data_IF_842690589435
#
_entry.id   IF_842690589435
#
_cell.length_a   1.000
_cell.length_b   1.000
_cell.length_c   1.000
_cell.angle_alpha   90.00
_cell.angle_beta   90.00
_cell.angle_gamma   90.00
#
_symmetry.space_group_name_H-M   'P 1'
#
loop_
_entity.id
_entity.type
_entity.pdbx_description
1 polymer ?
#
# COMPACT_ATOMS: atom_id res chain seq x y z
N UNK A 1 28.26 -14.61 -20.92
CA UNK A 1 27.92 -15.27 -19.26
C UNK A 1 28.26 -13.63 -18.20
N UNK A 2 27.41 -12.96 -17.80
CA UNK A 2 27.15 -11.80 -17.73
C UNK A 2 27.56 -11.03 -16.46
N UNK A 3 28.71 -10.95 -16.29
CA UNK A 3 29.23 -10.45 -14.90
C UNK A 3 28.28 -8.84 -14.73
N UNK A 4 27.67 -9.27 -13.51
CA UNK A 4 27.22 -7.72 -12.85
C UNK A 4 27.90 -7.39 -12.15
N UNK A 5 28.25 -6.40 -11.92
CA UNK A 5 29.25 -5.47 -11.44
C UNK A 5 28.47 -5.11 -10.20
N UNK A 6 28.79 -5.98 -9.18
CA UNK A 6 28.62 -4.97 -8.02
C UNK A 6 29.04 -3.65 -7.23
N UNK A 7 28.17 -2.47 -7.39
CA UNK A 7 28.94 -1.31 -6.71
C UNK A 7 27.92 -1.54 -5.19
N UNK A 8 28.92 -0.17 -4.95
CA UNK A 8 28.69 -0.04 -3.17
C UNK A 8 27.29 -0.10 -2.87
N UNK A 9 26.23 -0.36 -2.20
CA UNK A 9 25.01 -0.10 -1.49
C UNK A 9 25.18 1.11 -0.58
N UNK A 10 24.59 2.17 -1.14
CA UNK A 10 24.49 3.30 0.06
C UNK A 10 22.90 2.73 0.82
N UNK A 11 22.41 2.55 2.01
CA UNK A 11 21.49 2.47 3.06
C UNK A 11 21.28 3.51 4.19
N UNK A 12 20.40 3.44 4.82
CA UNK A 12 20.17 4.48 5.55
C UNK A 12 20.79 4.97 6.27
N UNK A 13 20.77 6.27 6.84
CA UNK A 13 21.64 7.20 7.07
C UNK A 13 22.36 6.02 8.37
N UNK A 14 22.05 5.25 9.18
CA UNK A 14 22.01 4.21 10.34
C UNK A 14 22.57 2.98 9.73
N UNK A 15 22.68 2.70 8.50
CA UNK A 15 23.12 1.70 8.05
C UNK A 15 24.34 1.52 7.18
N UNK A 16 25.47 3.20 7.18
CA UNK A 16 26.30 3.49 6.64
C UNK A 16 27.35 2.84 7.32
N UNK A 17 27.38 2.26 8.56
CA UNK A 17 27.88 1.84 9.69
C UNK A 17 27.75 0.30 10.22
N UNK A 18 28.13 0.01 8.77
CA UNK A 18 28.22 -1.91 8.65
C UNK A 18 30.06 -2.30 8.64
N UNK A 19 30.79 -1.33 8.18
CA UNK A 19 32.39 -1.41 8.72
C UNK A 19 33.03 -0.82 9.38
N UNK A 20 32.48 -0.26 10.63
CA UNK A 20 33.30 -0.28 11.85
C UNK A 20 32.74 -0.27 13.12
N UNK A 21 33.46 -1.06 13.68
CA UNK A 21 33.33 -1.72 15.24
C UNK A 21 32.87 -0.43 15.92
N UNK A 22 31.72 -0.52 16.78
CA UNK A 22 31.57 0.14 18.31
C UNK A 22 30.82 -0.91 18.62
N UNK A 23 31.50 -1.73 19.15
CA UNK A 23 31.25 -1.99 20.70
C UNK A 23 31.07 -0.79 22.05
N UNK A 24 30.03 -0.65 22.51
CA UNK A 24 30.01 0.02 23.59
C UNK A 24 28.90 -0.02 24.12
N UNK A 25 28.26 -0.42 25.04
CA UNK A 25 27.64 0.18 26.62
C UNK A 25 26.22 0.47 26.14
N UNK A 26 25.24 -0.43 26.51
CA UNK A 26 23.57 0.14 26.07
C UNK A 26 22.78 -0.90 25.48
N UNK A 27 21.60 -1.88 25.65
CA UNK A 27 21.30 -2.97 25.02
C UNK A 27 20.67 -2.11 23.83
N UNK A 28 20.62 -2.91 22.55
CA UNK A 28 20.33 -2.32 21.61
C UNK A 28 21.18 -2.47 20.16
N UNK A 29 20.99 -2.10 19.17
CA UNK A 29 21.95 -2.30 17.84
C UNK A 29 22.70 -0.84 17.73
N UNK A 30 23.14 0.23 18.53
CA UNK A 30 23.24 1.93 18.37
C UNK A 30 22.50 2.81 17.69
N UNK A 31 21.51 1.87 16.72
CA UNK A 31 20.22 2.88 15.60
C UNK A 31 18.98 3.42 15.78
N UNK A 32 18.86 2.89 17.40
CA UNK A 32 17.53 3.11 18.10
C UNK A 32 16.17 2.70 17.92
N UNK A 33 16.48 1.62 16.98
CA UNK A 33 15.55 0.70 15.54
C UNK A 33 14.04 0.38 16.19
N UNK A 34 13.46 0.24 15.46
CA UNK A 34 12.18 -0.56 15.96
C UNK A 34 12.03 -1.80 16.06
N UNK A 35 13.11 -2.44 16.01
CA UNK A 35 13.40 -3.88 16.78
C UNK A 35 13.28 -4.27 17.90
N UNK A 36 13.24 -5.27 18.73
CA UNK A 36 12.88 -6.05 20.21
C UNK A 36 14.38 -5.47 20.81
N UNK A 37 15.49 -5.18 19.65
CA UNK A 37 16.86 -4.89 20.37
C UNK A 37 16.39 -3.13 21.25
N UNK A 38 15.42 -2.62 20.80
CA UNK A 38 15.95 -1.16 21.34
C UNK A 38 14.24 -0.78 21.42
N UNK A 39 13.45 -1.49 20.87
CA UNK A 39 11.84 -1.00 20.82
C UNK A 39 11.46 -1.01 22.47
N UNK A 40 11.77 -1.84 23.55
CA UNK A 40 11.60 -2.97 24.86
C UNK A 40 11.45 -1.13 25.66
N UNK A 41 9.95 -0.75 26.22
CA UNK A 41 9.62 0.14 26.90
C UNK A 41 9.89 1.94 25.78
N UNK A 42 9.77 1.59 24.83
CA UNK A 42 10.11 2.99 23.81
C UNK A 42 8.69 3.46 24.35
N UNK A 43 8.50 5.23 24.16
CA UNK A 43 7.20 5.74 24.04
C UNK A 43 7.84 6.70 23.08
N UNK A 44 6.87 6.60 22.19
CA UNK A 44 6.17 7.19 20.75
C UNK A 44 4.94 7.92 21.27
N UNK A 45 4.76 9.09 20.20
CA UNK A 45 3.39 10.35 20.47
C UNK A 45 2.39 8.88 19.89
N UNK A 46 1.31 9.23 20.04
CA UNK A 46 0.20 8.62 19.47
C UNK A 46 -0.73 9.41 19.38
N UNK A 47 -1.77 9.27 17.87
CA UNK A 47 -2.73 9.86 17.02
C UNK A 47 -3.93 8.64 17.22
N UNK A 48 -4.84 8.82 18.26
CA UNK A 48 -6.21 8.02 18.07
C UNK A 48 -7.14 8.52 17.48
N UNK A 49 -7.59 8.33 15.92
CA UNK A 49 -8.83 8.47 15.36
C UNK A 49 -10.18 8.38 15.22
N UNK A 50 -10.94 8.66 15.33
CA UNK A 50 -12.38 8.84 15.13
C UNK A 50 -12.82 7.79 13.93
N UNK A 51 -13.19 6.58 13.93
CA UNK A 51 -13.62 5.76 13.42
C UNK A 51 -15.07 6.40 12.80
N UNK A 52 -14.62 6.15 11.27
CA UNK A 52 -15.63 7.00 10.25
C UNK A 52 -17.14 5.72 10.51
N UNK A 53 -17.70 6.10 10.74
CA UNK A 53 -19.25 4.55 10.63
C UNK A 53 -20.21 4.88 9.14
N UNK A 54 -20.26 6.21 8.29
CA UNK A 54 -20.47 6.73 7.27
C UNK A 54 -19.67 7.26 6.14
N UNK A 55 -20.10 7.25 4.87
CA UNK A 55 -19.42 8.18 3.87
C UNK A 55 -20.33 9.01 4.16
N UNK A 56 -19.97 10.31 4.23
CA UNK A 56 -21.43 12.02 3.87
C UNK A 56 -21.28 11.58 2.34
N UNK A 57 -22.39 11.31 1.99
CA UNK A 57 -23.60 11.68 0.74
C UNK A 57 -23.62 13.26 0.48
N UNK A 58 -23.30 13.47 -0.79
CA UNK A 58 -23.04 14.75 -1.18
C UNK A 58 -24.76 15.18 -1.48
N UNK A 59 -25.65 15.15 -0.69
CA UNK A 59 -26.75 15.02 -0.48
C UNK A 59 -27.39 15.72 0.72
N UNK A 60 -26.88 16.89 1.10
CA UNK A 60 -27.37 17.69 2.35
C UNK A 60 -26.94 18.98 1.97
N UNK A 61 -27.15 20.02 1.07
CA UNK A 61 -27.30 21.39 0.77
C UNK A 61 -28.68 21.74 1.92
N UNK A 62 -28.05 22.56 3.30
CA UNK A 62 -28.98 22.79 4.06
C UNK A 62 -27.92 23.95 5.57
N UNK A 63 -27.76 25.02 4.76
CA UNK A 63 -27.55 26.22 6.31
C UNK A 63 -25.99 26.44 5.66
N UNK A 64 -25.47 27.85 5.23
CA UNK A 64 -24.49 28.63 5.36
C UNK A 64 -23.62 28.20 6.77
N UNK A 65 -22.76 27.82 6.87
CA UNK A 65 -21.69 28.71 7.25
C UNK A 65 -20.55 28.82 6.15
N UNK A 66 -20.04 30.03 5.94
CA UNK A 66 -18.97 30.18 5.02
C UNK A 66 -17.11 30.21 6.02
N UNK A 67 -17.33 28.68 6.47
CA UNK A 67 -16.20 28.87 6.70
C UNK A 67 -15.01 27.82 6.09
N UNK A 68 -14.10 28.48 6.23
CA UNK A 68 -12.65 26.73 5.64
C UNK A 68 -12.78 25.91 6.59
N UNK A 69 -13.02 24.45 6.30
CA UNK A 69 -13.02 23.37 7.46
C UNK A 69 -11.78 24.44 8.25
N UNK A 70 -11.87 23.62 9.28
CA UNK A 70 -10.76 24.09 10.25
C UNK A 70 -9.67 22.80 9.56
N UNK A 71 -8.38 23.10 9.63
CA UNK A 71 -7.23 22.24 9.67
C UNK A 71 -7.47 21.06 10.47
N UNK A 72 -7.68 19.89 9.26
CA UNK A 72 -7.69 18.71 10.48
C UNK A 72 -6.16 18.74 11.24
N UNK A 73 -6.73 18.36 12.73
CA UNK A 73 -5.79 18.61 13.45
C UNK A 73 -4.34 17.43 13.18
N UNK A 74 -4.75 16.32 12.45
CA UNK A 74 -3.69 15.32 12.12
C UNK A 74 -2.92 16.33 10.93
N UNK A 75 -3.52 17.03 10.18
CA UNK A 75 -2.86 18.07 8.71
C UNK A 75 -1.64 18.59 9.66
N UNK A 76 -2.09 19.34 10.62
CA UNK A 76 -0.79 20.20 11.19
C UNK A 76 -0.06 19.11 12.14
N UNK A 77 -0.08 18.50 12.83
CA UNK A 77 0.33 17.43 13.68
C UNK A 77 1.36 16.48 12.61
N UNK A 78 1.21 16.35 11.40
CA UNK A 78 2.00 15.45 10.01
C UNK A 78 2.99 16.33 9.75
N UNK A 79 2.60 17.52 9.21
CA UNK A 79 3.76 18.69 8.84
C UNK A 79 4.51 19.51 9.55
N UNK A 80 3.86 19.44 11.07
CA UNK A 80 4.67 20.12 11.98
C UNK A 80 6.31 19.21 12.30
N UNK A 81 5.51 17.55 12.68
CA UNK A 81 6.80 16.32 12.64
C UNK A 81 7.81 16.18 11.49
N UNK A 82 6.27 16.18 10.46
CA UNK A 82 7.65 16.12 9.26
C UNK A 82 8.78 17.48 8.96
N UNK A 83 8.58 18.52 9.35
CA UNK A 83 9.07 19.48 9.34
C UNK A 83 10.48 19.59 10.56
N UNK A 84 10.58 19.39 11.40
CA UNK A 84 11.23 18.86 12.43
C UNK A 84 12.00 17.71 12.05
N UNK A 85 11.24 16.83 11.83
CA UNK A 85 12.35 15.70 11.22
C UNK A 85 13.52 16.40 9.89
N UNK A 86 12.98 17.34 9.01
CA UNK A 86 13.69 18.08 8.16
C UNK A 86 15.01 18.85 8.89
N UNK A 87 14.57 19.82 9.49
CA UNK A 87 15.62 20.66 10.18
C UNK A 87 16.15 19.62 11.33
N UNK A 88 16.32 18.54 11.39
CA UNK A 88 16.96 17.44 12.30
C UNK A 88 17.94 16.71 11.37
N UNK A 89 17.72 17.15 9.48
CA UNK A 89 18.60 16.40 8.75
C UNK A 89 18.57 15.01 8.65
N UNK A 90 17.18 14.27 8.72
CA UNK A 90 16.76 12.70 8.27
C UNK A 90 16.37 12.43 7.20
N UNK A 91 16.39 13.94 6.65
CA UNK A 91 16.18 13.07 4.45
C UNK A 91 17.05 13.57 4.29
N UNK A 92 17.10 12.14 2.98
CA UNK A 92 18.50 12.30 2.22
C UNK A 92 18.68 13.42 0.98
N UNK A 93 17.76 13.86 1.00
CA UNK A 93 17.88 15.15 -0.07
C UNK A 93 16.83 16.05 0.21
N UNK A 94 16.82 17.56 -0.12
CA UNK A 94 15.81 18.41 0.05
C UNK A 94 14.65 18.28 -1.01
N UNK A 95 13.46 17.87 -0.91
CA UNK A 95 12.51 17.81 -1.86
C UNK A 95 11.81 18.78 -2.68
N UNK A 96 11.85 20.00 -1.85
CA UNK A 96 11.48 21.33 -1.47
C UNK A 96 11.95 22.37 -2.60
N UNK A 97 13.38 21.81 -3.11
CA UNK A 97 13.86 22.74 -3.93
C UNK A 97 13.81 21.87 -5.57
N UNK A 98 12.54 21.11 -5.64
CA UNK A 98 12.32 19.94 -6.92
C UNK A 98 12.04 21.02 -7.39
N UNK A 99 12.19 21.17 -8.72
CA UNK A 99 11.29 21.76 -9.86
C UNK A 99 10.45 21.21 -10.68
N UNK A 100 8.68 21.75 -10.59
CA UNK A 100 7.32 20.72 -10.83
C UNK A 100 7.28 22.00 -11.93
N UNK A 101 6.80 21.51 -13.02
CA UNK A 101 6.01 21.60 -14.01
C UNK A 101 4.64 21.52 -14.79
N UNK A 102 3.39 22.08 -14.80
CA UNK A 102 2.68 21.38 -15.49
C UNK A 102 3.14 20.92 -17.38
N UNK A 103 3.00 20.04 -17.59
CA UNK A 103 3.13 19.28 -19.25
C UNK A 103 2.13 19.81 -20.04
N UNK A 104 2.21 21.28 -20.90
CA UNK A 104 1.66 21.55 -21.86
C UNK A 104 0.62 20.35 -22.76
N UNK A 105 -0.84 20.34 -22.93
CA UNK A 105 -1.69 19.23 -23.46
C UNK A 105 -2.76 19.65 -22.85
N UNK A 106 -3.93 18.78 -23.10
CA UNK A 106 -5.00 18.51 -22.69
C UNK A 106 -4.99 17.16 -21.35
N UNK A 107 -4.51 16.57 -20.41
CA UNK A 107 -4.31 15.65 -19.80
C UNK A 107 -3.94 16.78 -18.42
N UNK A 108 -3.14 17.79 -18.38
CA UNK A 108 -2.74 18.27 -17.66
C UNK A 108 -1.29 17.74 -17.17
N UNK A 109 -0.79 16.54 -17.14
CA UNK A 109 0.32 16.01 -16.57
C UNK A 109 1.39 16.92 -16.07
N UNK A 110 2.22 16.38 -14.98
CA UNK A 110 2.73 16.89 -14.27
C UNK A 110 4.29 16.35 -14.38
N UNK A 111 5.49 17.33 -14.73
CA UNK A 111 6.92 16.98 -14.53
C UNK A 111 7.96 17.30 -13.73
N UNK A 112 8.02 16.89 -12.41
CA UNK A 112 9.00 17.06 -11.76
C UNK A 112 10.41 16.28 -11.45
N UNK A 113 11.78 17.59 -11.72
CA UNK A 113 12.86 16.67 -11.75
C UNK A 113 13.00 16.29 -10.25
N UNK A 114 13.38 15.02 -10.01
CA UNK A 114 14.51 14.32 -8.53
C UNK A 114 16.04 14.19 -9.04
N UNK A 115 16.86 14.91 -9.45
CA UNK A 115 18.45 14.39 -9.21
C UNK A 115 18.88 13.90 -7.86
N UNK A 116 19.80 13.44 -8.62
CA UNK A 116 20.55 12.57 -7.41
C UNK A 116 19.09 11.67 -6.46
N UNK A 117 18.01 11.50 -6.59
CA UNK A 117 17.09 10.43 -5.69
C UNK A 117 17.71 8.69 -6.15
N UNK A 118 17.83 8.77 -7.25
CA UNK A 118 17.97 7.26 -7.81
C UNK A 118 19.50 7.03 -7.40
N UNK A 119 20.68 7.64 -7.26
CA UNK A 119 21.85 7.29 -6.89
C UNK A 119 21.83 7.01 -5.50
N UNK A 120 20.81 7.30 -4.64
CA UNK A 120 20.51 7.35 -3.09
C UNK A 120 19.54 6.12 -2.86
N UNK A 121 18.77 5.80 -3.97
CA UNK A 121 17.58 4.38 -3.90
C UNK A 121 18.31 3.21 -3.55
N UNK A 122 18.09 2.22 -2.68
CA UNK A 122 18.53 0.99 -2.69
C UNK A 122 18.30 0.22 -4.13
N UNK A 123 18.74 -0.58 -4.28
CA UNK A 123 18.18 -1.39 -5.58
C UNK A 123 17.00 -2.11 -4.81
N UNK A 124 16.07 -2.43 -6.24
CA UNK A 124 15.29 -3.58 -6.06
C UNK A 124 15.71 -4.49 -5.62
N UNK A 125 15.24 -5.12 -4.66
CA UNK A 125 15.23 -6.69 -4.22
C UNK A 125 14.27 -7.85 -4.23
N UNK A 126 13.43 -6.93 -5.41
CA UNK A 126 12.41 -7.66 -5.36
C UNK A 126 12.40 -8.81 -6.40
N UNK A 127 11.77 -10.14 -6.31
CA UNK A 127 12.03 -10.92 -8.12
C UNK A 127 10.60 -10.56 -8.64
N UNK A 128 10.97 -10.24 -10.13
CA UNK A 128 9.64 -9.88 -11.10
C UNK A 128 8.63 -10.82 -11.26
N UNK A 129 9.01 -12.23 -11.00
CA UNK A 129 7.91 -13.33 -11.39
C UNK A 129 6.90 -13.44 -10.52
N UNK A 130 6.90 -12.42 -8.97
CA UNK A 130 6.07 -12.78 -8.04
C UNK A 130 5.71 -11.11 -7.40
N UNK A 131 4.27 -10.76 -7.33
CA UNK A 131 3.72 -10.01 -6.79
C UNK A 131 3.92 -9.89 -5.02
N UNK A 132 3.22 -11.20 -4.34
CA UNK A 132 3.21 -11.49 -3.29
C UNK A 132 4.74 -11.88 -2.70
N UNK A 133 5.81 -11.63 -1.93
CA UNK A 133 6.98 -12.20 -2.15
C UNK A 133 6.71 -12.13 -0.42
N UNK A 134 7.44 -13.82 0.03
CA UNK A 134 7.40 -13.93 1.59
C UNK A 134 8.48 -12.89 2.22
N UNK A 135 8.34 -12.33 3.57
CA UNK A 135 9.05 -11.64 4.51
C UNK A 135 10.47 -12.33 4.61
N UNK A 136 11.60 -11.12 4.32
CA UNK A 136 12.88 -11.64 4.78
C UNK A 136 13.72 -10.76 5.45
N UNK A 137 13.82 -11.20 7.00
CA UNK A 137 14.32 -10.64 7.83
C UNK A 137 16.08 -9.89 7.69
N UNK A 138 16.52 -10.63 6.44
CA UNK A 138 18.06 -10.02 6.38
C UNK A 138 17.78 -9.10 5.19
N UNK A 139 16.60 -9.03 4.40
CA UNK A 139 16.85 -7.70 3.72
C UNK A 139 16.09 -5.90 4.84
N UNK A 140 16.27 -5.18 4.23
CA UNK A 140 15.20 -3.92 4.69
C UNK A 140 13.97 -4.30 5.49
N UNK A 141 13.56 -3.97 6.43
CA UNK A 141 12.67 -4.01 6.79
C UNK A 141 11.66 -3.34 7.55
N UNK A 142 10.98 -2.26 8.10
CA UNK A 142 10.34 -1.13 8.50
C UNK A 142 10.81 -1.31 10.20
N UNK A 143 10.98 -2.68 10.34
CA UNK A 143 11.77 -2.71 12.18
C UNK A 143 12.78 -2.40 12.39
N UNK A 144 13.56 -1.77 11.26
CA UNK A 144 14.76 -1.81 11.48
C UNK A 144 15.46 0.03 10.90
N UNK A 145 13.81 0.61 10.58
CA UNK A 145 14.20 2.13 10.35
C UNK A 145 14.46 2.72 12.19
N UNK A 146 15.09 3.83 12.76
CA UNK A 146 15.09 4.60 13.88
C UNK A 146 13.82 5.28 14.36
N UNK A 147 13.47 4.95 15.54
CA UNK A 147 12.59 5.60 15.97
C UNK A 147 12.10 6.97 16.06
N UNK A 148 13.20 8.05 15.90
CA UNK A 148 13.37 9.22 15.61
C UNK A 148 13.10 9.32 13.98
N UNK A 149 12.86 8.66 13.10
CA UNK A 149 12.11 8.60 11.40
C UNK A 149 10.44 8.26 12.15
N UNK A 150 10.35 7.79 12.47
CA UNK A 150 8.40 7.75 12.99
C UNK A 150 7.87 9.22 13.74
N UNK A 151 6.85 9.80 13.10
CA UNK A 151 6.17 10.66 14.04
C UNK A 151 5.32 10.61 14.81
N UNK A 152 4.36 9.45 14.70
CA UNK A 152 3.56 8.69 15.55
C UNK A 152 2.73 7.49 15.46
N UNK A 153 2.66 6.52 16.17
CA UNK A 153 1.57 5.45 16.43
C UNK A 153 0.35 5.89 15.84
N UNK A 154 -0.62 5.30 14.91
CA UNK A 154 -1.93 5.46 14.41
C UNK A 154 -2.78 4.03 15.40
N UNK A 155 -3.72 5.11 15.82
CA UNK A 155 -5.05 3.66 16.03
C UNK A 155 -6.48 4.54 15.93
N UNK A 156 -7.28 3.39 16.12
CA UNK A 156 -8.85 3.92 16.60
C UNK A 156 -9.09 4.09 17.63
N UNK A 157 -9.62 5.31 18.06
CA UNK A 157 -10.23 5.77 19.40
C UNK A 157 -10.97 5.19 20.02
N UNK A 158 -11.18 4.11 21.10
CA UNK A 158 -11.95 3.97 22.01
C UNK A 158 -12.91 4.68 22.12
N UNK A 159 -12.80 5.81 22.62
CA UNK A 159 -14.35 6.64 23.16
C UNK A 159 -14.98 7.78 21.78
N UNK A 160 -14.29 7.13 20.34
CA UNK A 160 -15.09 7.58 19.64
C UNK A 160 -14.56 9.06 19.40
N UNK A 161 -13.62 9.75 20.08
CA UNK A 161 -12.97 11.14 20.07
C UNK A 161 -11.58 11.27 19.22
N UNK A 162 -11.49 12.17 18.56
CA UNK A 162 -9.86 12.15 18.16
C UNK A 162 -8.55 12.77 19.43
N UNK A 163 -7.35 11.60 19.94
CA UNK A 163 -6.71 12.10 21.00
C UNK A 163 -5.36 11.79 20.53
N UNK A 164 -4.30 12.84 21.71
CA UNK A 164 -3.23 13.14 21.00
C UNK A 164 -2.18 12.77 22.37
N UNK A 165 -1.80 11.61 22.14
CA UNK A 165 -0.51 11.66 23.41
C UNK A 165 0.94 11.58 22.87
N UNK A 166 1.70 12.41 23.21
CA UNK A 166 3.24 12.87 22.86
C UNK A 166 4.00 11.64 23.57
N UNK A 167 3.64 10.84 24.75
CA UNK A 167 4.32 10.30 25.01
C UNK A 167 3.35 8.58 25.41
N UNK A 168 2.90 7.62 24.61
CA UNK A 168 2.25 6.99 24.50
C UNK A 168 3.30 5.63 24.41
N UNK A 169 3.10 4.83 25.50
CA UNK A 169 3.79 3.40 25.60
C UNK A 169 3.38 2.89 24.03
N UNK A 170 4.45 1.57 23.47
CA UNK A 170 4.81 1.43 22.65
C UNK A 170 4.06 -0.19 22.94
N UNK A 171 3.01 -0.80 22.06
CA UNK A 171 2.50 -1.86 22.30
C UNK A 171 2.66 -3.11 21.73
N UNK A 172 4.03 -3.65 22.39
CA UNK A 172 4.90 -4.59 21.33
C UNK A 172 4.27 -5.73 21.09
N UNK A 173 3.07 -6.27 21.54
CA UNK A 173 2.33 -7.49 21.55
C UNK A 173 1.27 -7.21 20.42
N UNK A 174 0.98 -5.74 20.48
CA UNK A 174 0.09 -6.28 19.62
C UNK A 174 0.43 -5.64 18.41
N UNK A 175 1.28 -5.01 18.03
CA UNK A 175 2.38 -4.51 16.93
C UNK A 175 1.80 -3.43 16.46
N UNK A 176 2.03 -2.38 16.78
CA UNK A 176 1.71 -0.67 16.83
C UNK A 176 1.32 -0.50 15.27
N UNK A 177 0.45 0.02 14.74
CA UNK A 177 0.65 0.96 13.39
C UNK A 177 1.14 2.53 13.31
N UNK A 178 2.12 3.16 12.42
CA UNK A 178 3.09 3.92 12.99
C UNK A 178 3.08 4.66 11.79
N UNK A 179 3.23 5.79 11.47
CA UNK A 179 3.34 7.04 10.64
C UNK A 179 4.91 7.43 10.70
N UNK A 180 5.71 7.35 9.47
CA UNK A 180 7.03 7.47 9.20
C UNK A 180 7.40 8.38 8.22
N UNK A 181 8.73 9.21 8.22
CA UNK A 181 8.34 9.92 7.27
C UNK A 181 9.49 9.01 5.87
N UNK A 182 9.22 9.33 4.70
CA UNK A 182 9.76 8.46 3.52
C UNK A 182 11.30 9.41 4.06
N UNK A 183 12.06 8.93 3.99
CA UNK A 183 13.47 9.58 4.00
C UNK A 183 13.85 9.72 2.52
N UNK A 184 13.43 9.58 1.87
CA UNK A 184 13.70 10.19 0.25
C UNK A 184 12.32 10.36 -0.33
N UNK A 185 11.56 11.57 -0.30
CA UNK A 185 9.99 11.76 -0.10
C UNK A 185 10.25 12.43 -1.88
N UNK A 186 9.26 12.21 -2.30
CA UNK A 186 8.73 12.44 -3.64
C UNK A 186 8.03 13.56 -3.40
N UNK A 187 7.48 14.52 -2.81
CA UNK A 187 7.04 15.70 -2.03
C UNK A 187 7.23 16.16 -1.09
N UNK A 188 6.81 17.24 -0.25
CA UNK A 188 6.44 17.73 0.88
C UNK A 188 5.47 17.42 1.81
N UNK A 189 5.88 16.54 3.01
CA UNK A 189 4.78 15.59 3.49
C UNK A 189 4.58 14.33 3.20
N UNK A 190 5.54 14.19 1.95
CA UNK A 190 5.07 12.26 1.55
C UNK A 190 5.73 11.69 3.50
N UNK A 191 5.03 10.76 3.86
CA UNK A 191 5.27 9.93 4.71
C UNK A 191 4.80 8.52 4.15
N UNK A 192 5.11 7.68 5.40
CA UNK A 192 4.56 6.14 5.58
C UNK A 192 3.66 5.51 6.08
N UNK A 193 2.62 5.31 6.13
CA UNK A 193 1.78 4.50 6.85
C UNK A 193 1.86 3.23 7.11
N UNK A 194 2.61 2.64 7.75
CA UNK A 194 3.27 1.18 8.14
C UNK A 194 2.67 0.35 9.41
N UNK A 195 0.83 -0.63 8.36
CA UNK A 195 0.51 -0.96 9.23
C UNK A 195 1.05 -1.84 10.15
N UNK A 196 1.13 -2.47 11.63
CA UNK A 196 1.36 -3.49 12.45
C UNK A 196 2.66 -3.98 12.26
N UNK A 197 3.91 -2.55 12.54
CA UNK A 197 5.02 -2.97 11.91
C UNK A 197 6.07 -3.81 12.51
N UNK A 198 5.58 -4.42 13.63
CA UNK A 198 6.56 -5.43 14.47
C UNK A 198 6.10 -7.10 13.94
N UNK A 199 4.62 -6.93 13.07
CA UNK A 199 4.67 -8.44 12.52
C UNK A 199 5.19 -9.03 11.31
N UNK A 200 6.11 -8.00 10.75
CA UNK A 200 6.63 -8.58 9.80
C UNK A 200 6.28 -8.78 8.30
N UNK A 201 4.56 -8.39 7.90
CA UNK A 201 4.18 -8.45 7.28
C UNK A 201 4.99 -8.18 5.63
N UNK A 202 4.39 -9.53 4.80
CA UNK A 202 5.00 -9.41 3.20
C UNK A 202 4.25 -8.08 2.74
N UNK A 203 4.45 -7.32 1.76
CA UNK A 203 3.67 -6.28 0.95
C UNK A 203 2.57 -6.82 0.23
N UNK A 204 1.74 -6.56 1.05
CA UNK A 204 0.26 -6.97 0.76
C UNK A 204 -0.70 -5.89 0.73
N UNK A 205 -2.22 -6.25 0.74
CA UNK A 205 -3.56 -5.55 0.59
C UNK A 205 -4.40 -6.53 1.32
N UNK A 206 -4.82 -6.47 2.69
CA UNK A 206 -5.86 -7.02 3.50
C UNK A 206 -6.43 -6.07 4.12
N UNK A 207 -7.79 -6.57 4.49
CA UNK A 207 -8.93 -5.31 4.98
C UNK A 207 -8.69 -4.62 5.92
N UNK A 208 -8.20 -4.90 6.98
CA UNK A 208 -7.29 -3.77 8.05
C UNK A 208 -6.56 -3.35 7.62
N UNK A 209 -5.69 -3.03 7.12
CA UNK A 209 -4.32 -2.42 6.44
C UNK A 209 -4.89 -1.43 5.82
N UNK A 210 -6.34 -2.02 4.79
CA UNK A 210 -6.59 -0.60 3.59
C UNK A 210 -7.67 -0.52 4.02
N UNK A 211 -8.49 -0.54 5.68
CA UNK A 211 -9.46 0.23 6.24
C UNK A 211 -8.47 1.29 7.14
N UNK A 212 -7.67 0.82 8.04
CA UNK A 212 -6.83 1.92 8.24
C UNK A 212 -6.12 3.48 7.52
N UNK A 213 -5.85 2.67 5.91
CA UNK A 213 -5.32 4.16 5.09
C UNK A 213 -6.79 4.53 4.64
N UNK A 214 -7.89 4.27 4.50
CA UNK A 214 -8.93 4.89 4.23
C UNK A 214 -9.38 5.59 5.18
N UNK A 215 -9.33 5.57 6.40
CA UNK A 215 -9.42 6.37 7.90
C UNK A 215 -8.63 7.43 8.00
N UNK A 216 -6.89 7.04 7.40
CA UNK A 216 -5.79 8.23 7.59
C UNK A 216 -6.09 9.00 6.42
N UNK A 217 -6.45 8.62 5.52
CA UNK A 217 -6.81 9.40 4.25
C UNK A 217 -8.24 10.66 4.52
N UNK A 218 -9.12 9.85 5.90
CA UNK A 218 -10.09 10.70 5.36
C UNK A 218 -10.21 11.67 6.74
N UNK A 219 -8.93 11.30 7.91
CA UNK A 219 -8.40 12.46 8.86
C UNK A 219 -7.21 13.39 8.13
N UNK A 220 -6.73 13.01 7.52
CA UNK A 220 -5.87 14.02 6.71
C UNK A 220 -7.03 15.18 6.03
N UNK A 221 -7.66 14.77 5.38
CA UNK A 221 -8.68 15.84 4.97
C UNK A 221 -8.06 16.28 3.71
N UNK A 222 -6.92 15.90 2.94
CA UNK A 222 -6.03 15.90 2.06
C UNK A 222 -5.38 14.89 1.52
N UNK A 223 -5.31 13.98 0.81
CA UNK A 223 -4.54 13.01 0.00
C UNK A 223 -3.34 13.23 -0.50
N UNK A 224 -3.13 14.32 -0.64
CA UNK A 224 -1.52 15.12 -1.00
C UNK A 224 -1.37 16.55 -0.94
N UNK A 225 -0.56 17.07 -1.04
CA UNK A 225 -0.15 18.50 -0.33
C UNK A 225 0.37 18.64 -2.14
N UNK A 226 0.30 18.83 -2.84
CA UNK A 226 0.25 19.57 -4.27
C UNK A 226 -0.59 20.53 -4.92
N UNK A 227 -0.12 21.49 -5.38
CA UNK A 227 -0.32 22.58 -5.98
C UNK A 227 -1.59 22.40 -6.99
N UNK A 228 -1.29 21.37 -7.75
CA UNK A 228 -2.83 20.95 -8.39
C UNK A 228 -3.30 19.58 -8.38
N UNK A 229 -4.61 18.58 -8.62
CA UNK A 229 -4.87 17.09 -8.28
C UNK A 229 -4.24 16.38 -9.15
N UNK A 230 -4.11 15.37 -8.95
CA UNK A 230 -3.47 14.40 -9.98
C UNK A 230 -4.10 14.06 -11.36
N UNK A 231 -3.56 14.28 -12.85
CA UNK A 231 -4.61 14.11 -13.86
C UNK A 231 -5.57 12.93 -13.80
N UNK A 232 -4.95 11.82 -13.62
CA UNK A 232 -6.40 10.88 -13.20
C UNK A 232 -7.53 11.41 -12.69
N UNK A 233 -7.47 11.87 -11.45
CA UNK A 233 -8.77 12.02 -11.10
C UNK A 233 -9.19 13.01 -11.48
N UNK A 234 -8.92 13.75 -12.86
CA UNK A 234 -9.72 14.45 -13.70
C UNK A 234 -10.62 13.85 -15.22
N UNK A 235 -9.62 12.22 -15.40
CA UNK A 235 -9.87 11.10 -16.21
C UNK A 235 -11.58 11.08 -16.09
N UNK A 236 -12.80 11.11 -16.78
CA UNK A 236 -13.73 10.68 -17.04
C UNK A 236 -13.91 9.48 -16.66
N UNK A 237 -15.15 8.90 -16.38
CA UNK A 237 -15.40 7.25 -15.26
C UNK A 237 -17.00 7.16 -16.32
N UNK A 238 -17.19 5.54 -16.96
CA UNK A 238 -18.10 5.06 -17.20
C UNK A 238 -18.49 4.31 -16.10
N UNK A 239 -19.35 4.43 -15.28
CA UNK A 239 -19.90 3.52 -14.23
C UNK A 239 -20.34 2.04 -15.38
N UNK A 240 -19.75 0.49 -14.37
CA UNK A 240 -20.31 -0.49 -14.76
C UNK A 240 -21.40 -0.82 -13.98
N UNK A 241 -21.45 -0.53 -12.54
CA UNK A 241 -22.34 -1.41 -11.56
C UNK A 241 -22.67 -0.66 -10.39
N UNK A 242 -23.61 -0.90 -9.29
CA UNK A 242 -23.38 -0.66 -8.20
C UNK A 242 -23.66 -1.98 -7.35
N UNK A 243 -23.01 -1.91 -6.21
CA UNK A 243 -23.32 -3.26 -5.28
C UNK A 243 -23.94 -3.09 -4.33
N UNK A 244 -24.92 -4.12 -3.66
CA UNK A 244 -25.61 -3.89 -2.31
C UNK A 244 -25.47 -2.96 -1.40
N UNK A 245 -24.06 -3.13 -1.07
CA UNK A 245 -23.18 -2.44 0.22
C UNK A 245 -23.34 -1.24 -0.39
N UNK A 246 -23.99 -0.38 -1.82
CA UNK A 246 -23.79 0.81 -2.28
C UNK A 246 -22.58 1.47 -2.98
N UNK A 247 -21.40 0.67 -3.18
CA UNK A 247 -20.13 0.76 -4.19
C UNK A 247 -20.58 0.87 -5.21
N UNK A 248 -20.22 1.95 -5.90
CA UNK A 248 -20.30 2.11 -6.94
C UNK A 248 -18.87 1.75 -7.71
N UNK A 249 -19.02 0.74 -8.80
CA UNK A 249 -17.72 0.83 -9.93
C UNK A 249 -17.61 1.12 -10.72
N UNK A 250 -17.10 1.96 -11.67
CA UNK A 250 -16.94 2.52 -12.69
C UNK A 250 -15.56 2.11 -13.72
N UNK A 251 -15.54 1.98 -14.88
CA UNK A 251 -14.52 2.10 -15.76
C UNK A 251 -13.61 3.39 -15.90
N UNK A 252 -12.30 3.68 -15.48
CA UNK A 252 -11.70 5.14 -16.46
C UNK A 252 -11.61 4.65 -17.37
N UNK A 253 -11.74 6.26 -18.21
CA UNK A 253 -11.82 6.09 -19.64
C UNK A 253 -10.56 7.31 -20.57
N UNK A 254 -10.68 7.59 -21.26
CA UNK A 254 -9.63 8.74 -21.83
C UNK A 254 -8.52 8.49 -20.90
N UNK A 255 -8.00 7.55 -20.01
CA UNK A 255 -6.53 7.89 -19.80
C UNK A 255 -5.48 6.74 -20.61
N UNK A 256 -4.32 6.82 -19.67
CA UNK A 256 -3.58 6.03 -21.04
C UNK A 256 -3.21 4.81 -20.30
N UNK A 257 -3.23 4.67 -18.92
CA UNK A 257 -3.69 3.74 -17.42
C UNK A 257 -4.99 2.98 -17.83
N UNK A 258 -5.37 1.58 -18.34
CA UNK A 258 -6.61 1.08 -17.85
C UNK A 258 -6.91 0.61 -16.25
N UNK A 259 -7.80 1.39 -15.71
CA UNK A 259 -8.58 1.08 -14.15
C UNK A 259 -9.61 0.75 -13.93
N UNK A 260 -9.93 0.95 -12.81
CA UNK A 260 -11.57 0.96 -11.85
C UNK A 260 -11.51 1.82 -11.08
N UNK A 261 -12.31 2.76 -11.01
CA UNK A 261 -12.70 3.84 -9.59
C UNK A 261 -14.16 3.10 -9.26
N UNK A 262 -13.87 2.97 -7.95
CA UNK A 262 -14.56 2.46 -6.96
C UNK A 262 -14.83 3.79 -6.02
N UNK A 263 -16.29 4.13 -5.66
CA UNK A 263 -16.90 5.35 -5.04
C UNK A 263 -18.32 4.85 -4.01
N UNK A 264 -18.11 5.06 -3.18
CA UNK A 264 -19.55 5.01 -1.90
C UNK A 264 -19.59 3.86 -1.23
N UNK A 265 -20.42 3.44 -1.17
CA UNK A 265 -20.43 3.33 0.16
C UNK A 265 -21.14 2.98 1.38
N UNK A 266 -22.14 2.35 2.29
CA UNK A 266 -23.37 2.72 2.94
C UNK A 266 -22.09 3.38 4.24
N UNK A 267 -21.12 2.41 4.38
CA UNK A 267 -20.02 2.19 5.65
C UNK A 267 -18.71 2.54 4.61
N UNK A 268 -17.13 3.30 5.34
CA UNK A 268 -16.51 3.33 4.81
C UNK A 268 -15.83 1.70 4.67
N UNK A 269 -16.47 0.33 5.39
CA UNK A 269 -16.03 -0.42 5.05
C UNK A 269 -16.48 -1.43 4.20
N UNK A 270 -17.48 -1.06 3.44
CA UNK A 270 -18.12 -1.53 2.04
C UNK A 270 -17.10 -1.42 1.28
N UNK A 271 -16.70 0.77 0.86
CA UNK A 271 -15.64 0.84 0.10
C UNK A 271 -14.39 -0.59 0.61
N UNK A 272 -14.25 -0.11 1.80
CA UNK A 272 -12.72 -0.66 1.93
C UNK A 272 -12.85 -2.30 1.46
N UNK A 273 -13.49 -3.21 1.97
CA UNK A 273 -13.94 -4.57 1.66
C UNK A 273 -13.90 -4.86 0.09
N UNK A 274 -14.55 -4.46 -0.56
CA UNK A 274 -14.94 -4.48 -1.77
C UNK A 274 -13.56 -3.73 -2.47
N UNK A 275 -12.83 -2.80 -2.10
CA UNK A 275 -11.28 -2.60 -2.69
C UNK A 275 -10.40 -3.64 -2.64
N UNK A 276 -10.25 -4.35 -1.10
CA UNK A 276 -8.94 -5.13 -0.72
C UNK A 276 -9.37 -6.15 -1.53
N UNK A 277 -11.21 -6.76 -1.55
CA UNK A 277 -11.16 -7.73 -2.15
C UNK A 277 -10.52 -7.76 -3.81
N UNK A 278 -11.00 -7.02 -4.28
CA UNK A 278 -10.09 -6.90 -5.81
C UNK A 278 -8.62 -6.67 -5.61
N UNK A 279 -7.93 -6.77 -4.55
CA UNK A 279 -6.74 -5.89 -4.63
C UNK A 279 -6.20 -7.48 -3.92
N UNK A 280 -6.41 -8.24 -3.09
CA UNK A 280 -6.50 -9.57 -2.51
C UNK A 280 -6.72 -10.73 -4.07
N UNK A 281 -7.89 -10.57 -4.56
CA UNK A 281 -7.63 -11.28 -6.02
C UNK A 281 -6.63 -11.12 -7.38
N UNK A 282 -6.15 -10.25 -7.08
CA UNK A 282 -4.94 -9.44 -8.36
C UNK A 282 -4.01 -10.29 -7.37
N UNK A 283 -3.64 -9.98 -6.30
CA UNK A 283 -2.59 -10.61 -5.44
C UNK A 283 -2.32 -12.61 -5.73
N UNK A 284 -3.84 -13.00 -5.15
CA UNK A 284 -3.81 -14.32 -5.31
C UNK A 284 -3.32 -15.20 -7.02
N UNK A 285 -3.80 -14.26 -8.06
CA UNK A 285 -3.54 -14.48 -9.70
C UNK A 285 -1.95 -13.39 -10.09
N UNK A 286 -1.43 -13.33 -9.06
CA UNK A 286 -0.12 -12.83 -9.46
C UNK A 286 0.27 -11.84 -10.33
N UNK A 287 -1.51 -10.72 -9.99
CA UNK A 287 -1.19 -9.74 -11.56
C UNK A 287 -0.91 -8.08 -10.51
N UNK A 288 0.41 -7.62 -10.76
CA UNK A 288 0.95 -6.47 -10.20
C UNK A 288 -0.22 -5.52 -10.47
N UNK A 289 -0.58 -4.40 -9.47
CA UNK A 289 -1.12 -3.02 -9.43
C UNK A 289 -0.27 -2.32 -9.13
N UNK A 290 -1.44 -0.67 -8.82
CA UNK A 290 -1.38 0.30 -8.08
C UNK A 290 -3.01 0.65 -7.39
N UNK A 291 -2.51 1.15 -6.55
CA UNK A 291 -3.72 1.95 -5.99
C UNK A 291 -3.53 2.86 -5.13
N UNK A 292 -4.62 3.88 -5.74
CA UNK A 292 -4.96 5.49 -5.47
C UNK A 292 -5.62 5.51 -4.69
N UNK A 293 -5.62 6.29 -3.48
CA UNK A 293 -6.39 6.55 -2.36
C UNK A 293 -6.95 8.34 -2.63
N UNK A 294 -7.57 8.87 -2.94
CA UNK A 294 -8.76 10.25 -3.18
C UNK A 294 -9.54 10.80 -2.91
N UNK A 295 -9.77 12.34 -3.10
CA UNK A 295 -10.65 12.91 -2.30
C UNK A 295 -11.51 12.10 -0.93
N UNK A 296 -10.03 12.17 0.13
CA UNK A 296 -10.01 12.12 1.32
C UNK A 296 -10.64 10.63 1.76
N UNK A 297 -10.10 9.40 1.13
CA UNK A 297 -10.67 8.21 0.83
C UNK A 297 -11.77 7.60 0.61
N UNK A 298 -12.47 9.45 -0.39
CA UNK A 298 -14.13 8.58 -0.89
C UNK A 298 -14.37 7.95 -2.00
N UNK A 299 -12.55 8.33 -2.98
CA UNK A 299 -12.85 7.73 -4.42
C UNK A 299 -11.28 6.65 -4.29
N UNK A 300 -11.47 5.39 -4.65
CA UNK A 300 -10.05 4.88 -5.04
C UNK A 300 -10.19 4.09 -6.40
N UNK A 301 -8.36 4.35 -6.83
CA UNK A 301 -8.40 3.77 -8.08
C UNK A 301 -7.82 2.58 -8.02
N UNK A 302 -7.89 1.78 -8.61
CA UNK A 302 -7.72 0.12 -8.93
C UNK A 302 -6.37 0.52 -9.98
N UNK A 303 -5.40 -0.29 -10.45
CA UNK A 303 -4.65 -0.14 -11.71
C UNK A 303 -3.36 -1.16 -12.40
N UNK A 304 -4.40 -2.01 -12.37
CA UNK A 304 -3.31 -3.46 -12.97
C UNK A 304 -2.23 -2.90 -14.17
N UNK A 305 -1.23 -3.53 -13.93
CA UNK A 305 -0.01 -3.23 -14.45
C UNK A 305 0.82 -4.53 -15.22
N UNK A 306 1.20 -3.88 -16.05
CA UNK A 306 2.18 -5.10 -16.40
C UNK A 306 3.91 -4.47 -16.88
N UNK A 307 4.64 -3.06 -16.87
CA UNK A 307 5.38 -2.91 -16.70
C UNK A 307 6.73 -3.47 -15.98
N UNK A 308 6.68 -4.39 -15.20
CA UNK A 308 7.88 -5.13 -14.66
C UNK A 308 7.71 -5.95 -15.60
N UNK A 309 7.15 -7.26 -15.62
CA UNK A 309 6.95 -8.12 -16.46
C UNK A 309 7.14 -7.66 -18.15
N UNK A 310 7.32 -7.11 -18.75
CA UNK A 310 7.53 -5.91 -20.42
C UNK A 310 8.91 -6.13 -19.71
N UNK A 311 9.90 -5.20 -18.98
CA UNK A 311 10.70 -4.83 -18.68
C UNK A 311 11.75 -6.66 -18.89
N UNK A 312 11.17 -7.43 -17.80
CA UNK A 312 11.83 -8.45 -17.76
C UNK A 312 12.32 -9.63 -18.98
N UNK A 313 10.62 -9.26 -19.96
CA UNK A 313 10.73 -9.78 -21.10
C UNK A 313 11.45 -9.34 -22.49
N UNK A 314 11.76 -8.08 -22.11
CA UNK A 314 12.73 -7.28 -22.94
C UNK A 314 11.89 -6.91 -23.34
N UNK A 315 10.83 -6.19 -23.45
CA UNK A 315 9.16 -5.80 -24.65
C UNK A 315 9.41 -4.50 -24.18
N UNK A 316 10.14 -3.67 -23.73
CA UNK A 316 9.98 -2.24 -23.28
C UNK A 316 11.15 -1.34 -24.36
N UNK A 317 11.00 -0.34 -24.85
CA UNK A 317 11.53 -0.24 -25.55
C UNK A 317 13.19 0.52 -24.84
N UNK A 318 13.84 0.72 -25.80
CA UNK A 318 15.13 1.43 -25.43
C UNK A 318 15.39 2.49 -25.40
N UNK A 319 14.62 3.31 -25.15
CA UNK A 319 14.04 4.66 -25.38
C UNK A 319 13.60 5.21 -23.80
N UNK A 320 12.51 4.80 -24.12
CA UNK A 320 12.24 4.33 -22.23
C UNK A 320 12.50 3.49 -21.66
N UNK A 321 13.68 2.51 -21.64
CA UNK A 321 14.54 2.00 -20.67
C UNK A 321 15.55 3.40 -20.12
N UNK A 322 15.96 3.67 -21.31
CA UNK A 322 17.08 5.35 -20.89
C UNK A 322 16.53 6.30 -20.16
N UNK A 323 15.50 6.60 -19.90
CA UNK A 323 14.51 7.72 -19.01
C UNK A 323 14.74 6.80 -17.45
N UNK A 324 15.42 5.69 -17.19
CA UNK A 324 15.16 4.94 -16.39
C UNK A 324 13.66 5.28 -15.06
N UNK A 325 12.88 5.68 -15.85
CA UNK A 325 11.56 5.80 -14.67
C UNK A 325 10.89 4.37 -14.83
N UNK A 326 10.19 3.80 -13.51
CA UNK A 326 10.09 2.79 -13.38
C UNK A 326 8.75 3.40 -12.82
N UNK A 327 7.38 3.29 -13.44
CA UNK A 327 6.57 3.92 -12.86
C UNK A 327 6.10 2.83 -11.81
N UNK A 328 5.33 3.59 -11.03
CA UNK A 328 4.80 3.45 -9.64
C UNK A 328 3.11 4.38 -9.67
N UNK A 329 2.74 4.57 -8.52
CA UNK A 329 1.29 5.44 -8.20
C UNK A 329 1.24 6.32 -8.69
N UNK A 330 2.41 7.04 -8.49
CA UNK A 330 2.73 8.67 -8.60
C UNK A 330 2.93 8.94 -9.73
N UNK A 331 3.46 8.21 -11.07
CA UNK A 331 3.47 8.10 -12.28
C UNK A 331 2.56 7.69 -13.00
N UNK A 332 2.04 6.50 -12.53
CA UNK A 332 0.89 6.53 -13.31
C UNK A 332 -0.54 7.16 -12.94
N UNK A 333 -0.11 8.06 -11.67
CA UNK A 333 -1.16 9.09 -11.43
C UNK A 333 -1.45 10.42 -12.59
N UNK A 334 -0.04 10.26 -13.44
CA UNK A 334 0.04 11.68 -13.99
C UNK A 334 1.31 12.69 -13.65
N UNK A 335 1.90 11.98 -12.69
CA UNK A 335 2.93 13.11 -11.77
C UNK A 335 4.50 12.19 -12.06
N UNK A 336 4.76 12.85 -13.32
CA UNK A 336 5.87 12.00 -13.87
C UNK A 336 7.08 12.86 -12.97
N UNK A 337 7.51 11.64 -12.45
CA UNK A 337 8.68 11.83 -11.65
C UNK A 337 10.23 11.78 -12.15
N UNK A 338 10.60 12.92 -13.01
CA UNK A 338 11.92 12.44 -13.59
C UNK A 338 13.07 12.93 -13.12
N UNK A 339 14.17 12.29 -13.80
CA UNK A 339 15.55 11.83 -13.38
C UNK A 339 16.64 12.71 -13.32
N UNK A 340 16.71 12.84 -15.09
CA UNK A 340 17.57 14.27 -15.95
C UNK A 340 17.13 15.13 -16.43
N UNK A 341 17.97 16.70 -16.13
CA UNK A 341 17.58 17.38 -16.71
C UNK A 341 16.81 17.44 -17.95
N UNK A 342 17.37 17.01 -19.17
CA UNK A 342 17.23 16.52 -20.07
C UNK A 342 15.57 16.32 -20.13
N UNK A 343 15.36 15.00 -19.65
CA UNK A 343 13.95 14.51 -20.05
C UNK A 343 12.77 15.60 -18.85
N UNK A 344 12.98 16.09 -18.30
CA UNK A 344 12.14 17.49 -17.61
C UNK A 344 11.57 18.80 -18.29
N UNK A 345 13.34 19.20 -19.19
CA UNK A 345 13.41 19.62 -20.25
C UNK A 345 12.44 20.10 -21.45
N UNK A 346 12.62 18.61 -22.05
CA UNK A 346 12.20 17.90 -23.22
C UNK A 346 10.69 17.17 -22.96
N UNK A 347 10.26 16.99 -21.75
CA UNK A 347 8.86 16.35 -21.07
C UNK A 347 7.48 16.89 -22.28
N UNK A 348 6.86 16.03 -22.34
CA UNK A 348 5.85 16.20 -23.68
C UNK A 348 4.57 15.82 -23.30
N UNK A 349 3.23 15.95 -23.58
CA UNK A 349 2.13 15.42 -23.02
C UNK A 349 2.56 13.92 -23.83
N UNK A 350 2.89 13.96 -25.29
CA UNK A 350 2.93 12.44 -25.95
C UNK A 350 4.05 11.38 -25.39
N UNK A 351 5.15 12.06 -24.89
CA UNK A 351 6.19 11.21 -23.87
C UNK A 351 5.44 10.31 -22.79
N UNK A 352 4.85 11.50 -21.85
CA UNK A 352 4.49 10.41 -21.24
C UNK A 352 3.06 9.67 -20.85
N UNK A 353 2.31 10.07 -22.10
CA UNK A 353 1.28 9.27 -22.75
C UNK A 353 1.66 7.66 -23.16
N UNK A 354 2.93 8.09 -23.87
CA UNK A 354 3.42 6.52 -24.34
C UNK A 354 4.44 5.71 -23.00
N UNK A 355 5.12 6.32 -22.57
CA UNK A 355 5.20 5.83 -20.85
C UNK A 355 4.20 5.00 -20.39
N UNK A 356 3.18 5.56 -19.75
CA UNK A 356 2.14 5.19 -19.43
C UNK A 356 1.71 4.16 -20.04
N UNK A 357 1.39 4.16 -20.99
CA UNK A 357 0.48 3.09 -22.03
C UNK A 357 1.34 1.79 -22.14
N UNK A 358 2.50 1.90 -21.58
CA UNK A 358 3.60 0.75 -21.71
C UNK A 358 3.25 0.21 -20.34
N UNK A 359 2.61 1.19 -19.07
CA UNK A 359 2.67 0.29 -17.77
C UNK A 359 1.00 -0.38 -18.13
N UNK A 360 0.28 -0.25 -18.69
CA UNK A 360 -1.26 -0.27 -18.60
C UNK A 360 -1.45 -1.88 -19.55
N UNK A 361 -2.10 -2.64 -19.11
CA UNK A 361 -2.43 -3.92 -19.80
C UNK A 361 -3.41 -2.95 -20.88
N UNK A 362 -3.30 -4.56 -21.68
CA UNK A 362 -3.90 -4.49 -22.84
C UNK A 362 -5.15 -4.46 -22.73
N UNK A 363 -6.31 -4.12 -23.75
CA UNK A 363 -7.75 -4.08 -23.59
C UNK A 363 -8.30 -5.53 -23.45
N UNK A 364 -7.94 -6.40 -24.02
CA UNK A 364 -8.61 -7.60 -24.02
C UNK A 364 -7.68 -8.08 -22.34
N UNK A 365 -6.44 -8.27 -22.18
CA UNK A 365 -6.29 -8.52 -20.95
C UNK A 365 -6.66 -7.74 -19.54
N UNK A 366 -7.16 -6.76 -19.89
CA UNK A 366 -7.69 -5.67 -18.73
C UNK A 366 -9.59 -6.30 -18.77
N UNK A 367 -10.15 -6.62 -19.52
CA UNK A 367 -11.58 -7.08 -19.53
C UNK A 367 -11.30 -8.93 -19.01
N UNK A 368 -10.33 -9.17 -18.90
CA UNK A 368 -10.26 -11.00 -18.38
C UNK A 368 -10.17 -10.25 -16.81
N UNK A 369 -9.03 -9.52 -16.27
CA UNK A 369 -8.87 -9.09 -15.08
C UNK A 369 -9.73 -8.58 -14.49
N UNK A 370 -10.51 -7.77 -15.04
CA UNK A 370 -11.61 -7.12 -14.55
C UNK A 370 -12.69 -7.91 -14.22
N UNK A 371 -13.10 -8.92 -15.08
CA UNK A 371 -14.53 -10.30 -15.03
C UNK A 371 -13.64 -11.23 -13.96
N UNK A 372 -12.53 -11.19 -13.41
CA UNK A 372 -12.24 -12.44 -12.84
C UNK A 372 -11.92 -11.21 -11.27
N UNK A 373 -11.88 -9.76 -11.18
CA UNK A 373 -12.19 -8.85 -9.63
C UNK A 373 -14.15 -9.19 -9.56
N UNK A 374 -14.51 -8.91 -10.54
CA UNK A 374 -16.01 -8.89 -10.44
C UNK A 374 -16.57 -10.08 -9.95
N UNK A 375 -16.04 -11.26 -10.37
CA UNK A 375 -15.92 -12.69 -9.50
C UNK A 375 -15.91 -12.83 -8.43
N UNK A 376 -14.65 -12.01 -7.80
CA UNK A 376 -14.09 -12.12 -6.52
C UNK A 376 -15.00 -11.31 -5.53
N UNK A 377 -15.56 -10.00 -6.46
CA UNK A 377 -16.03 -9.68 -5.48
C UNK A 377 -17.31 -9.71 -5.23
N UNK A 378 -18.37 -10.68 -6.16
CA UNK A 378 -19.83 -11.21 -6.28
C UNK A 378 -19.79 -12.20 -5.36
N UNK A 379 -18.89 -13.08 -5.56
CA UNK A 379 -18.73 -14.26 -4.50
C UNK A 379 -18.87 -13.83 -2.78
N UNK A 380 -18.14 -12.94 -2.64
CA UNK A 380 -18.10 -12.79 -1.31
C UNK A 380 -19.42 -12.11 -1.05
N UNK A 381 -19.55 -11.28 -1.96
CA UNK A 381 -21.21 -9.83 -1.32
C UNK A 381 -22.38 -11.62 -0.96
N UNK A 382 -22.35 -12.30 -2.21
CA UNK A 382 -23.33 -13.80 -1.98
C UNK A 382 -23.10 -14.31 -0.74
N UNK A 383 -21.53 -14.86 -0.13
CA UNK A 383 -21.59 -15.37 1.20
C UNK A 383 -21.83 -14.76 2.40
N UNK A 384 -22.24 -13.45 2.47
CA UNK A 384 -22.52 -13.12 3.59
C UNK A 384 -24.09 -13.05 3.50
N UNK A 385 -24.92 -13.65 2.23
CA UNK A 385 -26.20 -13.67 2.31
C UNK A 385 -26.83 -14.77 3.31
N UNK A 386 -26.23 -15.48 3.11
CA UNK A 386 -26.76 -17.63 3.89
C UNK A 386 -26.33 -17.48 5.75
N UNK A 387 -25.76 -16.58 6.84
CA UNK A 387 -25.41 -16.86 7.63
C UNK A 387 -26.86 -16.01 8.60
N UNK A 388 -27.68 -16.65 8.52
CA UNK A 388 -29.11 -16.66 9.02
C UNK A 388 -29.91 -17.52 8.91
N UNK A 389 -29.90 -18.70 9.95
CA UNK A 389 -30.58 -19.57 10.45
C UNK A 389 -31.39 -20.64 9.38
N UNK A 390 -30.57 -21.87 9.29
CA UNK A 390 -31.02 -22.85 9.25
C UNK A 390 -30.78 -24.02 10.71
N UNK A 391 -32.07 -24.01 11.47
CA UNK A 391 -32.12 -24.71 12.13
C UNK A 391 -32.58 -26.08 11.45
N UNK A 392 -31.61 -27.01 11.51
CA UNK A 392 -31.76 -28.55 11.98
C UNK A 392 -31.57 -28.99 13.32
N UNK A 393 -33.34 -29.57 13.06
CA UNK A 393 -33.55 -30.24 14.15
C UNK A 393 -32.66 -31.41 14.58
N UNK A 394 -31.80 -31.38 15.81
CA UNK A 394 -31.26 -32.38 16.29
C UNK A 394 -32.63 -33.36 17.06
N UNK A 395 -32.93 -34.56 16.87
CA UNK A 395 -33.71 -35.23 17.66
C UNK A 395 -33.11 -35.50 19.02
N UNK A 396 -33.31 -35.27 19.72
CA UNK A 396 -33.38 -35.71 21.55
C UNK A 396 -33.25 -37.01 21.58
N UNK A 397 -31.91 -37.38 22.49
CA UNK A 397 -32.00 -38.66 22.88
C UNK A 397 -31.20 -38.37 23.91
N UNK A 398 -31.25 -38.50 25.57
CA UNK A 398 -30.91 -38.29 26.89
C UNK A 398 -29.94 -39.29 26.86
N UNK A 399 -28.50 -38.99 27.34
CA UNK A 399 -27.44 -39.90 27.96
C UNK A 399 -27.49 -40.30 29.24
N UNK A 400 -27.08 -41.80 29.62
CA UNK A 400 -26.25 -41.89 30.60
C UNK A 400 -25.94 -43.42 30.43
N UNK A 401 -25.54 -44.40 30.83
CA UNK A 401 -23.63 -44.79 30.59
C UNK A 401 -23.75 -46.39 31.28
N UNK A 402 -22.00 -46.93 30.18
CA UNK A 402 -21.37 -47.87 30.61
C UNK A 402 -21.66 -48.99 30.84
N UNK A 403 -21.17 -50.48 29.93
CA UNK A 403 -21.02 -51.36 30.32
C UNK A 403 -19.88 -52.00 29.63
N UNK A 404 -18.73 -52.05 29.52
CA UNK A 404 -17.59 -52.98 29.20
C UNK A 404 -17.99 -54.44 28.84
N UNK A 405 -17.85 -55.03 27.78
CA UNK A 405 -16.87 -56.16 27.26
C UNK A 405 -16.43 -56.53 26.46
N UNK A 406 -15.34 -56.96 26.42
CA UNK A 406 -14.53 -58.21 25.35
C UNK A 406 -14.29 -58.31 24.10
N UNK A 407 -13.62 -58.07 23.44
CA UNK A 407 -12.95 -59.14 21.91
C UNK A 407 -13.59 -60.00 21.50
N UNK A 408 -13.16 -60.30 19.73
CA UNK A 408 -12.22 -61.14 19.11
C UNK A 408 -12.18 -60.44 17.65
N UNK A 409 -10.38 -61.07 17.49
CA UNK A 409 -10.03 -61.11 16.61
C UNK A 409 -10.53 -60.87 15.12
N UNK A 410 -9.97 -60.15 13.87
CA UNK A 410 -9.05 -60.90 13.04
C UNK A 410 -8.23 -59.60 11.89
N UNK A 411 -7.23 -60.79 11.77
CA UNK A 411 -6.17 -60.13 11.10
C UNK A 411 -6.60 -59.32 9.55
N UNK A 412 -5.85 -58.41 8.77
CA UNK A 412 -5.05 -58.89 8.02
C UNK A 412 -3.89 -57.26 7.65
N UNK A 413 -2.82 -57.42 7.15
CA UNK A 413 -1.55 -56.89 6.69
C UNK A 413 -1.75 -55.82 5.80
N UNK A 414 -1.44 -54.83 5.60
CA UNK A 414 -0.66 -54.64 4.77
C UNK A 414 0.35 -53.22 4.88
N UNK A 415 1.22 -52.93 4.34
CA UNK A 415 2.43 -52.54 4.65
C UNK A 415 2.64 -50.65 4.14
N UNK A 416 3.42 -49.92 4.86
CA UNK A 416 3.91 -48.51 4.83
C UNK A 416 4.64 -48.59 3.22
N UNK A 417 4.37 -47.30 2.22
CA UNK A 417 5.54 -47.16 1.49
C UNK A 417 5.39 -45.68 1.02
N UNK A 418 6.58 -45.06 1.43
CA UNK A 418 7.05 -43.29 1.56
C UNK A 418 7.55 -43.39 -0.34
N UNK A 419 6.86 -42.20 -0.56
CA UNK A 419 7.06 -41.89 -2.29
C UNK A 419 7.70 -40.56 -2.28
N UNK A 420 9.31 -40.57 -2.20
CA UNK A 420 9.81 -39.07 -2.66
C UNK A 420 9.66 -39.12 -4.50
N UNK A 421 9.16 -38.05 -5.02
CA UNK A 421 10.10 -37.88 -6.57
C UNK A 421 9.92 -36.66 -6.87
N UNK A 422 11.39 -36.36 -7.45
CA UNK A 422 11.28 -35.04 -8.18
C UNK A 422 11.03 -35.11 -9.27
N UNK A 423 10.70 -34.19 -10.16
CA UNK A 423 10.73 -34.27 -11.54
C UNK A 423 11.00 -33.21 -11.76
N UNK A 424 12.48 -33.45 -13.55
CA UNK A 424 12.97 -32.30 -13.76
C UNK A 424 12.26 -31.40 -14.73
N UNK A 425 12.96 -30.24 -15.31
CA UNK A 425 12.68 -29.36 -16.40
C UNK A 425 13.24 -30.15 -17.89
N UNK A 426 12.92 -30.11 -18.56
CA UNK A 426 13.49 -30.59 -20.28
C UNK A 426 13.49 -28.86 -21.05
N UNK A 427 14.86 -28.24 -21.19
CA UNK A 427 15.01 -27.40 -22.20
C UNK A 427 13.73 -26.07 -23.19
#
# INVERSE_FOLDING_TARGET
>A
MLRIKRVPTVVSNYQKEEAEDVARRGGGCGRNCLNKCCIQGAKLPLYAFKKLNKIASDKGLAGHESGKPPVAFLDSLLLGEWEDRMQRGLFRYDVTACETKVIPGNYGFIAQLNEGRHLKKRPTEFRVDKVLQPFDGNKFNFTKVGQEEVLFQLEASDDGEVQFFPNAPVDVENSPSVVAINVSPIEYGHVLLIPRVLECLPQRIDHDSFLLALHMAAEAGKAYYLAVSFPIEKAPTEKITTLDGGVKISKLLNYPVRGLVFEGGYTVEDLSNTVSDACICLQANNIPYNVLIADCGRRVFLLPQCYAEKQALGEVSAELLDTQVNPAVWEISGHMVLKRKKDYEEASEENAWRLLAEVSLSEARFEEVYALIFEAIVCVDNGKGDASESSLEEPDVNPQPLEEVDAINNNSRHNMVTGTQECIVMH
#
